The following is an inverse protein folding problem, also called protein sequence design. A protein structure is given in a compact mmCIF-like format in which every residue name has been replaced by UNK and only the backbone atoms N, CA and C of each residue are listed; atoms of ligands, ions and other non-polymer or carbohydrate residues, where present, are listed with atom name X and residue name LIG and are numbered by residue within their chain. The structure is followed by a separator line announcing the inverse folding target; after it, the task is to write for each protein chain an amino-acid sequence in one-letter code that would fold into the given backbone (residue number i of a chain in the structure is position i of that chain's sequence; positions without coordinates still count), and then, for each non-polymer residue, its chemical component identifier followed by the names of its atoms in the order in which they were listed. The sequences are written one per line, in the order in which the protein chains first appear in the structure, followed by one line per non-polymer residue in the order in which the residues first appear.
data_IF_481721638858
#
_entry.id   IF_481721638858
#
_cell.length_a   1.000
_cell.length_b   1.000
_cell.length_c   1.000
_cell.angle_alpha   90.00
_cell.angle_beta   90.00
_cell.angle_gamma   90.00
#
_symmetry.space_group_name_H-M   'P 1'
#
loop_
_entity.id
_entity.type
_entity.pdbx_description
1 polymer ?
#
# COMPACT_ATOMS: atom_id res chain seq x y z
N UNK A 1 53.43 -40.81 -8.43
CA UNK A 1 52.24 -40.18 -9.48
C UNK A 1 50.67 -39.93 -8.33
N UNK A 2 50.74 -38.98 -7.82
CA UNK A 2 49.77 -38.98 -6.74
C UNK A 2 48.19 -38.70 -7.26
N UNK A 3 47.40 -39.72 -6.65
CA UNK A 3 45.99 -39.79 -6.89
C UNK A 3 45.35 -38.55 -6.27
N UNK A 4 44.67 -37.75 -6.99
CA UNK A 4 43.49 -36.77 -6.34
C UNK A 4 42.08 -37.30 -6.19
N UNK A 5 42.17 -37.65 -4.82
CA UNK A 5 40.81 -37.76 -4.63
C UNK A 5 40.12 -36.54 -3.32
N UNK A 6 39.44 -35.43 -3.26
CA UNK A 6 38.68 -34.69 -3.03
C UNK A 6 37.34 -34.23 -3.29
N UNK A 7 36.53 -35.16 -3.68
CA UNK A 7 35.60 -35.20 -3.19
C UNK A 7 34.62 -33.67 -3.32
N UNK A 8 33.84 -33.28 -4.06
CA UNK A 8 33.05 -32.20 -3.89
C UNK A 8 32.30 -31.55 -2.46
N UNK A 9 33.02 -30.76 -1.73
CA UNK A 9 31.81 -30.13 -0.87
C UNK A 9 30.99 -28.84 -1.62
N UNK A 10 29.81 -29.27 -1.81
CA UNK A 10 28.85 -27.86 -2.14
C UNK A 10 28.11 -27.48 -0.78
N UNK A 11 28.91 -25.85 -1.03
CA UNK A 11 29.08 -25.10 0.35
C UNK A 11 27.89 -23.83 0.27
N UNK A 12 26.77 -24.57 0.92
CA UNK A 12 26.22 -23.35 1.44
C UNK A 12 24.80 -22.61 0.50
N UNK A 13 23.97 -23.09 0.12
CA UNK A 13 22.57 -22.57 0.78
C UNK A 13 22.95 -21.46 1.29
N UNK A 14 22.91 -20.32 -0.26
CA UNK A 14 22.62 -18.53 0.34
C UNK A 14 20.72 -18.47 0.28
N UNK A 15 20.08 -18.82 1.00
CA UNK A 15 19.12 -18.55 1.01
C UNK A 15 18.72 -17.44 2.04
N UNK A 16 19.11 -15.95 1.50
CA UNK A 16 19.14 -15.00 2.59
C UNK A 16 17.58 -14.90 2.17
N UNK A 17 16.74 -14.41 2.94
CA UNK A 17 15.82 -14.27 3.88
C UNK A 17 15.23 -13.03 2.46
N UNK A 18 14.47 -13.13 1.66
CA UNK A 18 12.93 -12.88 1.50
C UNK A 18 12.50 -12.03 2.52
N UNK A 19 12.37 -11.05 3.51
CA UNK A 19 11.45 -10.10 3.94
C UNK A 19 10.38 -10.87 3.40
N UNK A 20 8.89 -11.16 4.04
CA UNK A 20 7.80 -11.09 3.47
C UNK A 20 7.38 -10.17 4.69
N UNK A 21 7.54 -8.88 3.96
CA UNK A 21 7.07 -7.18 4.19
C UNK A 21 6.01 -7.30 3.40
N UNK A 22 4.77 -7.62 3.76
CA UNK A 22 3.78 -7.33 3.09
C UNK A 22 3.74 -6.10 2.32
N UNK A 23 3.70 -5.60 1.34
CA UNK A 23 3.26 -4.58 0.97
C UNK A 23 1.82 -4.00 0.43
N UNK A 24 1.35 -4.29 1.72
CA UNK A 24 -0.25 -3.86 1.35
C UNK A 24 -0.28 -2.60 2.32
N UNK A 25 -1.47 -2.38 2.32
CA UNK A 25 -2.04 -0.79 3.02
C UNK A 25 -3.22 -1.31 3.00
N UNK A 26 -4.07 -1.04 3.66
CA UNK A 26 -5.52 -0.68 4.37
C UNK A 26 -5.67 1.24 5.04
N UNK A 27 -6.02 1.73 4.33
CA UNK A 27 -6.39 2.94 5.08
C UNK A 27 -8.08 3.13 4.78
N UNK A 28 -8.59 3.18 6.28
CA UNK A 28 -10.03 3.48 6.19
C UNK A 28 -9.96 5.21 6.35
N UNK A 29 -10.58 5.63 6.01
CA UNK A 29 -11.48 7.27 5.16
C UNK A 29 -12.02 7.63 6.86
N UNK A 30 -11.15 9.29 7.40
CA UNK A 30 -12.44 9.96 8.43
C UNK A 30 -13.10 10.47 7.56
N UNK A 31 -14.62 10.73 8.02
CA UNK A 31 -15.64 11.30 7.37
C UNK A 31 -16.52 10.50 7.99
N UNK A 32 -17.97 11.58 7.57
CA UNK A 32 -19.29 10.82 8.13
C UNK A 32 -19.81 9.89 7.36
N UNK A 33 -19.39 9.96 6.09
CA UNK A 33 -19.26 8.77 5.13
C UNK A 33 -18.26 7.96 5.18
N UNK A 34 -18.41 5.97 5.17
CA UNK A 34 -17.78 5.36 4.90
C UNK A 34 -16.51 5.55 3.69
N UNK A 35 -15.52 5.08 3.71
CA UNK A 35 -14.40 4.84 3.06
C UNK A 35 -12.86 3.92 3.40
N UNK A 36 -12.71 3.22 2.67
CA UNK A 36 -11.27 2.53 2.67
C UNK A 36 -10.72 2.13 1.08
N UNK A 37 -9.31 2.01 1.65
CA UNK A 37 -8.32 1.85 0.65
C UNK A 37 -7.92 0.63 0.56
N UNK A 38 -7.61 -0.48 -0.20
CA UNK A 38 -7.14 -1.56 0.62
C UNK A 38 -5.73 -1.56 -1.07
N UNK A 39 -5.09 -1.80 -0.61
CA UNK A 39 -3.65 -2.09 -1.37
C UNK A 39 -2.95 -3.28 -1.28
N UNK A 40 -2.25 -4.50 -2.39
CA UNK A 40 -1.97 -5.24 -2.38
C UNK A 40 -0.52 -5.47 -3.66
N UNK A 41 0.71 -4.80 -2.78
CA UNK A 41 1.62 -4.37 -3.44
C UNK A 41 1.09 -3.34 -4.38
N UNK A 42 1.23 -3.04 -5.89
CA UNK A 42 0.71 -1.59 -6.80
C UNK A 42 -0.61 -1.92 -6.88
N UNK A 43 -1.85 -2.94 -6.65
CA UNK A 43 -3.21 -2.83 -7.11
C UNK A 43 -4.39 -2.96 -6.14
N UNK A 44 -5.03 -2.66 -5.59
CA UNK A 44 -6.14 -2.42 -4.89
C UNK A 44 -7.54 -2.41 -5.11
N UNK A 45 -8.41 -2.01 -4.21
CA UNK A 45 -9.65 -1.24 -4.30
C UNK A 45 -9.47 -0.17 -3.46
N UNK A 46 -10.46 0.88 -4.21
CA UNK A 46 -10.93 1.56 -3.00
C UNK A 46 -12.50 1.55 -3.24
N UNK A 47 -13.33 1.87 -1.93
CA UNK A 47 -14.73 2.02 -1.84
C UNK A 47 -14.93 2.87 -0.81
N UNK A 48 -15.71 3.86 -1.34
CA UNK A 48 -16.53 4.99 -0.95
C UNK A 48 -18.23 5.35 -0.43
N UNK A 49 -18.56 5.92 0.22
CA UNK A 49 -20.09 6.60 0.07
C UNK A 49 -20.16 7.98 -0.26
N UNK A 50 -21.35 8.41 -0.68
CA UNK A 50 -21.16 9.96 -0.53
C UNK A 50 -22.60 10.03 -0.51
N UNK A 51 -23.58 10.56 0.38
CA UNK A 51 -24.95 10.52 0.36
C UNK A 51 -25.66 8.58 0.90
N UNK A 52 -26.46 8.54 -0.41
CA UNK A 52 -27.77 7.19 -0.37
C UNK A 52 -26.53 6.52 -1.31
N UNK A 53 -25.16 7.14 -1.67
CA UNK A 53 -24.61 6.34 -3.19
C UNK A 53 -23.76 5.52 -2.48
N UNK A 54 -23.39 4.73 -3.13
CA UNK A 54 -21.60 3.71 -2.94
C UNK A 54 -21.71 3.29 -4.06
N UNK A 55 -19.53 3.50 -3.93
CA UNK A 55 -18.89 3.44 -5.33
C UNK A 55 -17.67 2.46 -4.68
N UNK A 56 -17.37 1.98 -5.89
CA UNK A 56 -16.36 1.13 -5.66
C UNK A 56 -15.10 0.93 -6.74
N UNK A 57 -13.98 0.64 -6.81
CA UNK A 57 -13.12 1.12 -8.02
C UNK A 57 -11.89 0.23 -8.09
N UNK A 58 -11.44 -0.36 -8.95
CA UNK A 58 -10.40 -1.00 -8.88
C UNK A 58 -9.06 0.41 -8.98
N UNK A 59 -8.17 0.06 -7.86
CA UNK A 59 -6.98 1.29 -8.01
C UNK A 59 -6.08 0.34 -8.36
N UNK A 60 -4.80 1.12 -9.32
CA UNK A 60 -3.26 1.19 -9.23
C UNK A 60 -2.50 2.34 -8.62
N UNK A 61 -1.65 1.52 -7.90
CA UNK A 61 -0.71 2.46 -7.69
C UNK A 61 0.72 2.80 -8.18
N UNK A 62 0.18 4.29 -8.63
CA UNK A 62 1.50 4.56 -9.93
C UNK A 62 2.73 4.95 -9.31
N UNK A 63 2.75 5.78 -8.09
CA UNK A 63 3.95 5.67 -6.84
C UNK A 63 3.29 4.98 -5.19
N UNK A 64 4.19 4.29 -5.26
CA UNK A 64 4.19 4.13 -3.52
C UNK A 64 5.29 4.59 -2.73
N UNK A 65 5.48 5.40 -1.84
CA UNK A 65 6.89 5.21 -1.00
C UNK A 65 6.68 4.92 0.52
N UNK A 66 5.96 4.13 0.87
CA UNK A 66 4.95 4.00 2.33
C UNK A 66 6.15 3.01 2.65
N UNK A 67 6.61 3.35 4.02
CA UNK A 67 7.71 2.69 5.50
C UNK A 67 6.82 2.41 6.46
N UNK A 68 7.00 1.69 6.69
CA UNK A 68 6.82 0.47 7.83
C UNK A 68 7.06 0.60 9.08
N UNK A 69 7.38 1.45 10.14
CA UNK A 69 8.27 1.69 11.22
C UNK A 69 7.50 1.44 12.58
N UNK A 70 8.51 1.60 13.86
CA UNK A 70 8.02 1.13 14.96
C UNK A 70 6.78 2.42 15.44
N UNK A 71 6.91 3.65 14.63
CA UNK A 71 6.27 4.80 14.99
C UNK A 71 4.69 4.53 14.23
N UNK A 72 4.61 3.29 13.19
CA UNK A 72 3.49 3.55 12.18
C UNK A 72 3.96 3.68 10.90
N UNK A 73 2.98 3.66 9.76
CA UNK A 73 3.47 4.15 8.07
C UNK A 73 3.50 5.71 7.80
N UNK A 74 4.72 6.02 7.38
CA UNK A 74 4.75 7.08 6.73
C UNK A 74 4.94 7.11 5.44
N UNK A 75 4.79 8.21 4.31
CA UNK A 75 5.38 7.61 2.82
C UNK A 75 4.08 8.44 2.14
N UNK A 76 4.15 8.62 0.80
CA UNK A 76 3.26 8.53 -0.25
C UNK A 76 2.57 7.79 -0.74
N UNK A 77 1.45 8.06 -1.42
CA UNK A 77 0.62 6.77 -2.29
C UNK A 77 -0.10 7.72 -3.23
N UNK A 78 0.35 7.45 -4.59
CA UNK A 78 -0.44 7.95 -5.52
C UNK A 78 -1.15 7.13 -6.61
N UNK A 79 -2.26 7.09 -6.68
CA UNK A 79 -3.50 6.52 -6.99
C UNK A 79 -3.94 7.01 -8.30
N UNK A 80 -4.18 5.86 -9.22
CA UNK A 80 -4.79 5.84 -10.41
C UNK A 80 -6.63 5.14 -10.58
N UNK A 81 -7.47 5.47 -9.84
CA UNK A 81 -8.70 4.55 -10.16
C UNK A 81 -8.89 4.26 -11.59
N UNK A 82 -9.66 2.99 -11.78
CA UNK A 82 -10.74 2.73 -12.84
C UNK A 82 -11.11 3.90 -13.91
N UNK A 83 -11.52 4.62 -13.59
CA UNK A 83 -12.74 5.65 -13.96
C UNK A 83 -11.33 7.04 -14.41
N UNK A 84 -10.26 6.32 -14.26
CA UNK A 84 -9.45 7.41 -14.50
C UNK A 84 -9.07 8.63 -13.59
N UNK A 85 -9.55 8.75 -12.56
CA UNK A 85 -8.97 10.17 -11.62
C UNK A 85 -8.16 9.66 -10.60
N UNK A 86 -7.44 10.53 -10.47
CA UNK A 86 -6.09 10.15 -9.32
C UNK A 86 -6.15 10.92 -7.88
N UNK A 87 -5.75 10.32 -7.14
CA UNK A 87 -6.26 10.21 -5.06
C UNK A 87 -4.43 10.27 -5.15
N UNK A 88 -3.73 11.47 -4.34
CA UNK A 88 -2.68 11.76 -3.95
C UNK A 88 -2.69 11.81 -2.50
N UNK A 89 -2.02 10.88 -1.80
CA UNK A 89 -1.86 10.79 -0.43
C UNK A 89 -0.55 10.87 0.37
N UNK A 90 -0.31 12.03 1.27
CA UNK A 90 0.93 12.17 2.16
C UNK A 90 0.88 11.42 3.45
N UNK A 91 1.19 10.68 4.08
CA UNK A 91 0.92 10.34 5.54
C UNK A 91 1.91 10.31 6.20
N UNK A 92 1.78 10.32 7.67
CA UNK A 92 3.06 10.41 8.54
C UNK A 92 2.49 10.02 10.15
N UNK A 93 2.89 8.79 10.79
CA UNK A 93 2.42 8.20 11.80
C UNK A 93 0.93 7.52 11.33
N UNK A 94 0.58 6.88 10.39
CA UNK A 94 -0.12 6.30 10.36
C UNK A 94 -1.45 6.88 9.83
N UNK A 95 -1.22 8.40 9.83
CA UNK A 95 -2.38 9.14 9.36
C UNK A 95 -1.98 9.15 7.94
N UNK A 96 -3.00 9.75 6.85
CA UNK A 96 -2.63 10.16 5.45
C UNK A 96 -3.38 11.41 5.22
N UNK A 97 -2.96 12.34 4.75
CA UNK A 97 -3.77 13.49 4.36
C UNK A 97 -4.32 13.24 2.65
N UNK A 98 -5.31 13.27 2.30
CA UNK A 98 -5.16 13.82 0.81
C UNK A 98 -4.97 15.44 0.27
N UNK A 99 -3.97 14.93 -0.54
CA UNK A 99 -3.15 16.58 -1.53
C UNK A 99 -3.81 16.68 -2.54
N UNK A 100 -4.58 15.95 -3.75
CA UNK A 100 -4.99 15.49 -4.40
C UNK A 100 -6.41 14.62 -4.81
N UNK A 101 -7.56 14.91 -5.13
CA UNK A 101 -8.49 13.57 -6.17
C UNK A 101 -9.76 13.68 -5.14
N UNK A 102 -9.14 13.56 -3.79
CA UNK A 102 -10.47 13.21 -2.79
C UNK A 102 -11.74 14.28 -2.51
N UNK A 103 -11.65 15.57 -3.00
CA UNK A 103 -12.62 16.34 -3.10
C UNK A 103 -13.31 16.49 -4.40
N UNK A 104 -12.91 16.67 -5.56
CA UNK A 104 -13.46 15.84 -6.75
C UNK A 104 -14.36 14.89 -6.33
N UNK A 105 -13.84 13.56 -6.07
CA UNK A 105 -14.60 12.53 -5.72
C UNK A 105 -15.66 12.25 -4.71
N UNK A 106 -15.39 13.29 -3.98
CA UNK A 106 -16.49 12.96 -2.53
C UNK A 106 -15.98 12.29 -1.08
N UNK A 107 -14.55 11.78 -1.25
CA UNK A 107 -13.67 11.00 -0.62
C UNK A 107 -13.53 12.00 0.73
N UNK A 108 -13.07 11.54 1.31
CA UNK A 108 -12.56 12.02 3.24
C UNK A 108 -11.58 12.51 2.74
N UNK A 109 -10.72 13.64 3.81
CA UNK A 109 -9.56 14.65 3.40
C UNK A 109 -8.29 13.53 4.39
N UNK A 110 -9.27 13.11 4.93
CA UNK A 110 -8.19 12.19 5.72
C UNK A 110 -8.49 10.43 6.27
N UNK A 111 -7.19 10.12 6.38
CA UNK A 111 -7.37 8.80 6.26
C UNK A 111 -6.04 7.90 7.15
N UNK A 112 -6.78 6.91 7.47
CA UNK A 112 -5.75 6.31 8.62
C UNK A 112 -5.48 5.18 8.40
N UNK A 113 -3.82 4.22 8.66
CA UNK A 113 -3.79 2.74 8.02
C UNK A 113 -5.25 2.31 9.09
N UNK A 114 -5.81 1.31 8.43
CA UNK A 114 -6.38 0.09 9.39
C UNK A 114 -5.16 -0.69 10.11
N UNK A 115 -6.58 -1.08 11.10
CA UNK A 115 -5.59 -2.07 11.84
C UNK A 115 -6.29 -3.34 11.36
N UNK A 116 -5.85 -4.54 11.18
CA UNK A 116 -6.71 -6.15 10.27
C UNK A 116 -6.75 -6.78 11.44
#
# INVERSE_FOLDING_TARGET
MKRHRVSGIALLSLLLLAGCGSNDLHLAGKGADPADITLSGKRGTVTWQWGPKSFAEAVTAISRTTTHGPTGVSGTVDLTLAGGKHVFLVGDHSTFACRHGCTELHMPALWVVAED
#
